data_IF_673491309432
#
_entry.id   IF_673491309432
#
_cell.length_a   1.000
_cell.length_b   1.000
_cell.length_c   1.000
_cell.angle_alpha   90.00
_cell.angle_beta   90.00
_cell.angle_gamma   90.00
#
_symmetry.space_group_name_H-M   'P 1'
#
loop_
_entity.id
_entity.type
_entity.pdbx_description
1 polymer ?
#
# COMPACT_ATOMS: atom_id res chain seq x y z
N UNK A 1 -29.22 12.54 0.12
CA UNK A 1 -28.04 11.52 0.01
C UNK A 1 -26.98 11.45 0.12
N UNK A 2 -26.46 10.69 0.85
CA UNK A 2 -24.86 10.61 1.45
C UNK A 2 -24.00 10.15 0.25
N UNK A 3 -22.49 11.00 -0.12
CA UNK A 3 -21.97 11.15 -1.25
C UNK A 3 -21.52 9.67 -1.20
N UNK A 4 -20.62 9.05 -1.89
CA UNK A 4 -19.81 8.01 -2.13
C UNK A 4 -18.81 8.11 -1.67
N UNK A 5 -18.05 8.83 -1.84
CA UNK A 5 -16.70 8.93 -0.69
C UNK A 5 -17.20 9.03 0.53
N UNK A 6 -18.23 9.80 1.30
CA UNK A 6 -18.89 9.57 2.66
C UNK A 6 -18.83 8.35 3.29
N UNK A 7 -19.84 7.43 2.16
CA UNK A 7 -20.27 5.90 2.69
C UNK A 7 -19.12 5.28 2.35
N UNK A 8 -18.32 5.44 1.75
CA UNK A 8 -16.43 4.49 1.95
C UNK A 8 -16.27 5.40 2.47
N UNK A 9 -15.59 6.42 3.44
CA UNK A 9 -15.27 6.86 4.53
C UNK A 9 -15.95 5.76 6.08
N UNK A 10 -17.30 6.29 6.15
CA UNK A 10 -18.24 5.63 7.40
C UNK A 10 -17.51 3.90 6.97
N UNK A 11 -17.80 3.00 5.99
CA UNK A 11 -17.17 2.25 5.90
C UNK A 11 -15.74 1.44 6.47
N UNK A 12 -15.12 2.13 6.02
CA UNK A 12 -13.84 2.16 6.18
C UNK A 12 -13.70 1.99 7.72
N UNK A 13 -14.24 3.44 8.37
CA UNK A 13 -13.92 3.53 9.97
C UNK A 13 -14.66 2.85 10.75
N UNK A 14 -15.72 2.04 10.50
CA UNK A 14 -16.41 1.05 10.76
C UNK A 14 -15.91 -0.02 10.62
N UNK A 15 -15.31 -1.01 9.72
CA UNK A 15 -14.63 -1.72 9.42
C UNK A 15 -13.56 -2.36 10.79
N UNK A 16 -13.96 -3.33 10.91
CA UNK A 16 -13.07 -4.04 12.61
C UNK A 16 -12.21 -5.66 11.72
N UNK A 17 -11.37 -5.85 12.06
CA UNK A 17 -10.60 -7.05 12.07
C UNK A 17 -11.65 -8.38 12.12
N UNK A 18 -12.40 -8.50 12.90
CA UNK A 18 -13.21 -9.68 13.35
C UNK A 18 -14.72 -9.60 11.96
N UNK A 19 -14.86 -8.52 11.44
CA UNK A 19 -15.48 -8.49 10.04
C UNK A 19 -14.86 -9.02 9.15
N UNK A 20 -13.84 -9.66 9.25
CA UNK A 20 -12.96 -10.01 7.97
C UNK A 20 -13.06 -11.85 7.92
N UNK A 21 -13.72 -11.71 6.83
CA UNK A 21 -13.98 -13.76 6.77
C UNK A 21 -12.81 -14.26 6.53
N UNK A 22 -12.39 -15.33 7.03
CA UNK A 22 -10.82 -16.05 7.61
C UNK A 22 -10.18 -15.91 6.13
N UNK A 23 -11.13 -16.03 4.93
CA UNK A 23 -10.22 -16.23 3.78
C UNK A 23 -9.30 -14.97 3.02
N UNK A 24 -9.91 -13.64 3.38
CA UNK A 24 -9.55 -12.40 3.23
C UNK A 24 -8.54 -12.30 4.27
N UNK A 25 -8.47 -12.97 5.71
CA UNK A 25 -7.33 -12.73 6.55
C UNK A 25 -6.02 -13.61 6.05
N UNK A 26 -6.45 -14.21 5.23
CA UNK A 26 -5.24 -15.96 4.85
C UNK A 26 -4.55 -14.98 3.68
N UNK A 27 -5.65 -14.45 2.61
CA UNK A 27 -5.41 -13.60 1.42
C UNK A 27 -4.48 -12.48 1.49
N UNK A 28 -4.81 -11.62 3.03
CA UNK A 28 -3.97 -10.61 3.01
C UNK A 28 -2.77 -10.72 3.81
N UNK A 29 -2.89 -11.78 4.51
CA UNK A 29 -1.35 -12.36 4.96
C UNK A 29 -0.37 -12.97 3.26
N UNK A 30 -1.06 -13.79 2.18
CA UNK A 30 -0.26 -14.14 1.49
C UNK A 30 0.17 -13.12 0.63
N UNK A 31 -0.41 -12.13 -0.03
CA UNK A 31 -0.17 -10.95 -0.59
C UNK A 31 0.65 -9.95 0.63
N UNK A 32 0.62 -10.09 1.32
CA UNK A 32 1.88 -9.64 1.96
C UNK A 32 3.44 -10.41 2.06
N UNK A 33 3.22 -11.65 2.60
CA UNK A 33 4.35 -12.34 2.01
C UNK A 33 5.09 -11.84 0.43
N UNK A 34 4.07 -12.12 -0.41
CA UNK A 34 4.31 -12.22 -1.69
C UNK A 34 5.51 -11.19 -1.95
N UNK A 35 4.78 -9.80 -1.20
CA UNK A 35 5.44 -8.48 -1.81
C UNK A 35 6.49 -8.04 -1.42
N UNK A 36 7.07 -8.74 0.18
CA UNK A 36 8.30 -8.90 1.00
C UNK A 36 8.98 -9.35 0.13
N UNK A 37 8.53 -10.89 -0.69
CA UNK A 37 9.30 -11.24 -1.58
C UNK A 37 10.01 -10.41 -2.68
N UNK A 38 9.01 -9.99 -3.65
CA UNK A 38 9.68 -8.80 -4.69
C UNK A 38 9.74 -7.65 -3.84
N UNK A 39 9.98 -7.14 -2.88
CA UNK A 39 11.10 -6.15 -2.02
C UNK A 39 13.04 -6.41 -2.17
N UNK A 40 12.38 -8.10 -2.08
CA UNK A 40 14.13 -8.76 -1.78
C UNK A 40 14.48 -8.74 -2.78
N UNK A 41 13.73 -8.93 -3.78
CA UNK A 41 14.22 -9.35 -5.58
C UNK A 41 14.33 -7.82 -6.12
N UNK A 42 13.48 -7.12 -5.50
CA UNK A 42 13.73 -5.31 -6.10
C UNK A 42 15.48 -4.80 -6.05
N UNK A 43 15.32 -4.67 -4.30
CA UNK A 43 16.54 -4.27 -4.14
C UNK A 43 17.92 -5.16 -4.52
N UNK A 44 17.55 -6.02 -5.47
CA UNK A 44 18.65 -6.42 -6.26
C UNK A 44 18.87 -6.08 -7.80
N UNK A 45 18.08 -5.50 -7.86
CA UNK A 45 18.02 -4.26 -9.35
C UNK A 45 18.77 -3.49 -9.43
N UNK A 46 18.72 -2.71 -10.47
CA UNK A 46 19.67 -1.57 -10.85
C UNK A 46 18.35 -0.32 -10.68
N UNK A 47 17.04 -0.66 -10.50
CA UNK A 47 16.12 0.47 -10.29
C UNK A 47 15.77 0.61 -8.97
N UNK A 48 15.85 -0.51 -7.99
CA UNK A 48 15.61 -0.80 -6.69
C UNK A 48 16.87 -0.24 -5.72
N UNK A 49 17.87 -0.54 -6.24
CA UNK A 49 19.43 0.06 -5.65
C UNK A 49 19.50 1.93 -5.51
N UNK A 50 19.43 2.16 -6.84
CA UNK A 50 19.02 4.04 -7.15
C UNK A 50 18.00 4.90 -6.50
N UNK A 51 16.83 4.13 -6.58
CA UNK A 51 15.85 4.56 -5.58
C UNK A 51 16.34 4.56 -4.10
N UNK A 52 16.98 3.73 -3.11
CA UNK A 52 17.66 3.39 -2.06
C UNK A 52 18.55 4.17 -2.09
N UNK A 53 19.46 4.73 -2.79
CA UNK A 53 20.82 5.38 -2.71
C UNK A 53 20.42 6.99 -3.01
N UNK A 54 18.95 7.36 -3.80
CA UNK A 54 18.62 8.83 -3.79
C UNK A 54 17.79 8.80 -2.70
N UNK A 55 17.14 8.12 -1.71
CA UNK A 55 16.26 8.16 -0.69
C UNK A 55 17.33 8.27 0.40
N UNK A 56 18.55 7.75 0.42
CA UNK A 56 19.52 7.77 1.77
C UNK A 56 20.05 8.82 1.33
N UNK A 57 20.69 9.49 0.42
CA UNK A 57 21.40 10.29 0.26
C UNK A 57 20.56 11.69 0.25
N UNK A 58 19.45 11.73 -0.11
CA UNK A 58 18.60 13.14 0.43
C UNK A 58 17.96 13.03 1.76
N UNK A 59 17.85 11.96 2.81
CA UNK A 59 17.14 11.69 3.89
C UNK A 59 17.95 11.86 4.93
N UNK A 60 19.34 12.18 4.71
CA UNK A 60 20.20 11.67 5.94
C UNK A 60 19.84 12.56 6.70
N UNK A 61 20.44 11.45 8.44
CA UNK A 61 20.04 11.57 9.91
C UNK A 61 18.27 11.97 9.81
N UNK A 62 17.12 11.58 9.09
CA UNK A 62 16.22 11.61 9.85
C UNK A 62 15.77 10.57 11.36
N UNK A 63 15.42 10.82 11.92
CA UNK A 63 15.67 10.38 13.56
C UNK A 63 13.79 9.70 13.79
N UNK A 64 12.49 10.59 13.37
CA UNK A 64 11.26 10.07 13.62
C UNK A 64 10.84 10.26 12.00
N UNK A 65 10.35 8.76 11.36
CA UNK A 65 9.98 8.67 10.05
C UNK A 65 9.39 7.17 9.84
N UNK A 66 9.99 6.27 9.19
CA UNK A 66 10.05 5.34 8.49
C UNK A 66 11.11 4.45 7.80
N UNK A 67 10.97 3.26 8.31
CA UNK A 67 12.24 2.51 7.80
C UNK A 67 12.62 2.09 6.32
N UNK A 68 13.41 1.80 5.43
CA UNK A 68 13.51 1.19 4.29
C UNK A 68 13.90 -0.34 4.30
N UNK A 69 12.40 -1.42 3.93
CA UNK A 69 12.38 -2.55 3.98
C UNK A 69 13.41 -3.29 4.28
N UNK A 70 14.16 -3.24 3.72
CA UNK A 70 15.77 -4.14 3.34
C UNK A 70 16.55 -4.20 4.15
N UNK A 71 16.84 -2.85 4.85
CA UNK A 71 18.03 -2.80 5.81
C UNK A 71 17.46 -1.99 7.28
N UNK A 72 16.65 -1.26 7.32
CA UNK A 72 15.84 -0.89 8.55
C UNK A 72 16.41 0.68 8.75
N UNK A 73 17.62 1.15 7.40
CA UNK A 73 17.84 2.64 7.52
C UNK A 73 16.19 3.33 7.85
N UNK A 74 16.66 4.34 8.37
CA UNK A 74 15.44 5.57 9.16
C UNK A 74 15.45 6.38 8.05
N UNK A 75 14.00 6.95 7.36
CA UNK A 75 14.32 8.05 6.41
C UNK A 75 12.77 8.36 6.77
N UNK A 76 12.22 9.20 5.72
CA UNK A 76 11.10 10.29 5.95
C UNK A 76 9.80 8.98 5.48
N UNK A 77 8.77 9.21 6.03
CA UNK A 77 7.73 8.16 5.71
C UNK A 77 7.24 7.92 4.17
N UNK A 78 7.64 9.45 3.76
CA UNK A 78 7.22 9.36 2.53
C UNK A 78 8.41 9.08 1.39
N UNK A 79 9.52 9.40 1.92
CA UNK A 79 10.95 8.47 1.58
C UNK A 79 10.74 7.33 1.14
N UNK A 80 10.86 6.64 2.76
CA UNK A 80 10.05 4.83 2.66
C UNK A 80 8.91 4.24 1.91
N UNK A 81 7.94 5.32 2.04
CA UNK A 81 6.96 4.82 1.31
C UNK A 81 7.38 4.68 -0.63
N UNK A 82 7.82 5.50 -0.90
CA UNK A 82 8.29 5.65 -2.19
C UNK A 82 9.40 4.53 -2.16
N UNK A 83 10.62 4.46 -2.00
CA UNK A 83 11.55 3.43 -2.16
C UNK A 83 11.07 2.09 -1.80
N UNK A 84 9.93 1.48 -0.95
CA UNK A 84 10.14 0.84 -0.39
C UNK A 84 8.97 0.08 -2.05
N UNK A 85 8.04 1.09 -2.40
CA UNK A 85 7.06 0.99 -3.45
C UNK A 85 7.64 0.47 -4.84
N UNK A 86 9.11 1.48 -4.93
CA UNK A 86 9.87 0.84 -6.17
C UNK A 86 10.71 -0.75 -5.97
N UNK A 87 11.18 -1.01 -4.64
CA UNK A 87 11.56 -2.28 -4.50
C UNK A 87 10.72 -3.20 -4.73
N UNK A 88 8.79 -3.07 -4.24
CA UNK A 88 7.98 -3.98 -5.11
C UNK A 88 8.05 -4.06 -6.35
N UNK A 89 8.04 -2.98 -6.75
CA UNK A 89 7.42 -3.06 -8.50
C UNK A 89 8.98 -3.44 -9.08
N UNK A 90 10.25 -3.22 -9.00
CA UNK A 90 11.22 -3.87 -9.57
C UNK A 90 11.37 -4.82 -9.09
N UNK A 91 10.89 -6.00 -8.03
CA UNK A 91 11.12 -6.78 -8.29
C UNK A 91 10.12 -8.09 -8.93
N UNK A 92 9.29 -6.91 -9.86
CA UNK A 92 8.58 -7.95 -10.55
C UNK A 92 7.40 -8.94 -10.17
N UNK A 93 7.57 -9.20 -8.69
CA UNK A 93 6.56 -10.41 -8.45
C UNK A 93 5.47 -9.49 -7.73
N UNK A 94 4.45 -9.31 -8.38
CA UNK A 94 3.58 -8.33 -8.12
C UNK A 94 2.26 -9.18 -8.28
N UNK A 95 1.30 -8.56 -6.96
CA UNK A 95 -0.35 -9.53 -7.18
C UNK A 95 -1.10 -8.50 -8.62
N UNK A 96 -1.86 -9.22 -8.85
CA UNK A 96 -2.56 -8.64 -10.06
C UNK A 96 -4.16 -8.38 -9.51
N UNK A 97 -5.11 -7.13 -10.00
CA UNK A 97 -6.59 -7.36 -10.29
C UNK A 97 -6.84 -6.98 -11.70
N UNK A 98 -7.92 -7.72 -12.20
CA UNK A 98 -7.89 -7.99 -13.49
C UNK A 98 -6.99 -7.84 -15.04
N UNK A 99 -6.07 -8.60 -14.08
CA UNK A 99 -5.20 -8.74 -14.78
C UNK A 99 -4.20 -7.09 -15.31
N UNK A 100 -4.71 -6.07 -14.89
CA UNK A 100 -4.24 -4.72 -15.18
C UNK A 100 -3.85 -3.28 -14.28
N UNK A 101 -3.96 -4.20 -13.08
CA UNK A 101 -3.58 -3.08 -11.78
C UNK A 101 -3.09 -3.48 -10.80
N UNK A 102 -2.16 -3.18 -9.86
CA UNK A 102 -1.48 -4.34 -8.88
C UNK A 102 -1.59 -3.20 -7.90
N UNK A 103 -2.33 -3.86 -6.90
CA UNK A 103 -2.48 -3.06 -5.97
C UNK A 103 -1.49 -2.76 -4.64
N UNK A 104 -0.67 -3.99 -4.55
CA UNK A 104 -0.06 -4.42 -3.41
C UNK A 104 1.14 -3.85 -3.38
N UNK A 105 1.53 -3.30 -4.62
CA UNK A 105 2.76 -2.24 -5.11
C UNK A 105 2.64 -0.79 -4.20
N UNK A 106 1.83 -0.45 -3.73
CA UNK A 106 1.02 0.81 -3.21
C UNK A 106 0.64 0.48 -1.88
N UNK A 107 -0.37 -0.44 -1.75
CA UNK A 107 -1.01 -0.44 -0.37
C UNK A 107 -0.33 -0.93 0.52
N UNK A 108 0.70 -2.09 0.25
CA UNK A 108 1.40 -2.65 1.43
C UNK A 108 2.52 -2.07 1.98
N UNK A 109 3.15 -1.35 0.91
CA UNK A 109 4.33 -0.16 1.50
C UNK A 109 4.16 0.91 2.26
N UNK A 110 2.46 1.56 1.96
CA UNK A 110 1.81 2.49 2.71
C UNK A 110 1.61 1.57 3.57
N UNK A 111 0.86 0.82 4.01
CA UNK A 111 0.08 0.05 4.93
C UNK A 111 1.43 -0.42 6.18
N UNK A 112 2.76 -0.51 5.92
CA UNK A 112 4.29 -0.64 6.17
C UNK A 112 4.10 0.25 6.99
N UNK A 113 4.62 1.75 6.55
CA UNK A 113 5.02 2.76 6.91
C UNK A 113 4.06 3.57 8.09
N UNK A 114 2.99 3.31 7.82
CA UNK A 114 1.78 3.72 8.72
C UNK A 114 1.70 3.27 9.92
N UNK A 115 2.04 1.18 9.96
CA UNK A 115 2.07 1.11 10.95
C UNK A 115 3.39 0.94 11.57
N UNK A 116 4.16 1.50 11.02
CA UNK A 116 5.43 1.60 11.76
C UNK A 116 5.02 2.79 12.64
N UNK A 117 4.60 3.72 11.99
CA UNK A 117 4.37 5.29 12.55
C UNK A 117 3.28 5.17 13.80
N UNK A 118 2.64 4.15 14.10
CA UNK A 118 1.70 4.21 15.17
C UNK A 118 1.71 2.70 15.57
N UNK A 119 2.88 2.09 15.30
CA UNK A 119 3.07 0.84 16.53
C UNK A 119 2.11 -0.10 16.17
N UNK A 120 1.74 -0.43 15.03
CA UNK A 120 0.16 -1.22 14.75
C UNK A 120 0.46 -2.65 15.31
N UNK A 121 -0.81 -2.74 15.47
CA UNK A 121 -0.74 -4.46 15.70
C UNK A 121 -0.98 -5.55 14.46
N UNK A 122 -0.54 -6.32 14.12
CA UNK A 122 -1.02 -7.40 13.14
C UNK A 122 -2.68 -7.56 12.21
N UNK A 123 -3.35 -7.32 13.70
CA UNK A 123 -4.84 -7.34 13.83
C UNK A 123 -5.19 -5.74 12.36
N UNK A 124 -4.34 -5.15 13.04
CA UNK A 124 -5.20 -3.56 12.56
C UNK A 124 -4.43 -3.57 11.03
N UNK A 125 -3.03 -3.85 10.80
CA UNK A 125 -2.11 -4.02 9.52
C UNK A 125 -3.06 -4.72 8.68
N UNK A 126 -3.46 -6.30 9.12
CA UNK A 126 -4.33 -6.76 8.50
C UNK A 126 -5.58 -5.74 8.13
N UNK A 127 -6.39 -5.21 8.75
CA UNK A 127 -7.94 -5.03 8.45
C UNK A 127 -7.75 -3.34 7.40
N UNK A 128 -6.27 -2.65 7.58
CA UNK A 128 -5.70 -1.61 6.62
C UNK A 128 -5.70 -2.03 5.49
N UNK A 129 -4.69 -3.45 5.33
CA UNK A 129 -4.72 -4.10 3.76
C UNK A 129 -5.85 -4.04 3.15
N UNK A 130 -6.84 -4.91 3.80
CA UNK A 130 -7.92 -5.48 3.36
C UNK A 130 -8.91 -4.47 2.68
N UNK A 131 -9.17 -3.04 4.02
CA UNK A 131 -9.73 -1.83 3.26
C UNK A 131 -9.28 -1.45 2.35
N UNK A 132 -7.57 -1.57 2.50
CA UNK A 132 -7.03 -0.88 0.85
C UNK A 132 -7.82 -1.41 -0.20
N UNK A 133 -7.79 -2.83 -0.46
CA UNK A 133 -7.65 -3.56 -1.48
C UNK A 133 -9.38 -3.28 -1.94
N UNK A 134 -10.19 -3.79 -0.73
CA UNK A 134 -11.97 -3.74 -1.30
C UNK A 134 -12.02 -2.20 -1.84
N UNK A 135 -11.05 -1.12 -1.43
CA UNK A 135 -11.79 0.44 -1.72
C UNK A 135 -11.45 0.55 -2.92
N UNK A 136 -9.95 0.29 -3.26
CA UNK A 136 -9.02 0.55 -4.89
C UNK A 136 -9.91 -0.62 -5.75
N UNK A 137 -10.18 -1.73 -5.12
CA UNK A 137 -10.66 -2.72 -6.47
C UNK A 137 -12.28 -2.42 -6.94
N UNK A 138 -12.61 -1.61 -5.78
CA UNK A 138 -14.54 -1.12 -6.11
C UNK A 138 -14.34 -0.02 -7.47
N UNK A 139 -13.48 0.99 -7.09
CA UNK A 139 -12.82 2.63 -7.46
C UNK A 139 -12.77 2.00 -8.80
N UNK A 140 -11.44 0.55 -9.28
CA UNK A 140 -11.09 0.21 -11.00
C UNK A 140 -12.07 -0.37 -11.33
N UNK A 141 -12.60 -1.28 -11.18
CA UNK A 141 -13.20 -2.34 -11.47
C UNK A 141 -13.84 -2.25 -12.87
N UNK A 142 -14.97 -1.32 -13.12
CA UNK A 142 -15.57 -1.13 -14.64
C UNK A 142 -14.54 0.16 -15.08
N UNK A 143 -13.86 0.99 -14.31
CA UNK A 143 -13.19 1.85 -15.04
C UNK A 143 -11.48 1.68 -15.76
N UNK A 144 -10.83 0.66 -15.62
CA UNK A 144 -9.69 -0.07 -15.91
C UNK A 144 -9.52 0.34 -17.67
N UNK A 145 -10.55 -0.11 -18.41
CA UNK A 145 -10.45 -0.10 -19.72
C UNK A 145 -10.75 1.13 -19.92
N UNK A 146 -11.38 1.76 -19.10
CA UNK A 146 -11.42 3.03 -19.98
C UNK A 146 -10.45 4.42 -19.91
N UNK A 147 -10.02 4.15 -18.62
CA UNK A 147 -8.71 4.69 -18.16
C UNK A 147 -7.24 4.67 -19.23
N UNK A 148 -7.41 3.36 -19.58
CA UNK A 148 -6.02 3.08 -19.98
C UNK A 148 -6.11 3.37 -21.52
N UNK A 149 -7.73 3.53 -22.04
CA UNK A 149 -8.35 4.12 -23.18
C UNK A 149 -7.92 5.13 -23.35
N UNK A 150 -7.76 6.09 -22.62
CA UNK A 150 -7.49 7.56 -22.40
C UNK A 150 -5.93 7.94 -22.07
N UNK A 151 -5.32 7.35 -22.25
CA UNK A 151 -3.58 7.39 -21.69
C UNK A 151 -2.89 6.65 -20.62
N UNK A 152 -3.82 6.70 -19.73
CA UNK A 152 -3.32 6.53 -18.24
C UNK A 152 -2.91 4.99 -18.33
N UNK A 153 -2.32 4.90 -16.80
CA UNK A 153 -1.85 3.49 -16.41
C UNK A 153 -2.91 3.39 -15.35
N UNK A 154 -3.63 2.67 -15.31
CA UNK A 154 -4.83 2.04 -13.86
C UNK A 154 -4.25 1.93 -12.58
N UNK A 155 -3.03 1.57 -12.29
CA UNK A 155 -2.35 1.35 -11.18
C UNK A 155 -2.12 2.68 -10.69
N UNK A 156 -1.09 3.45 -11.18
CA UNK A 156 -1.34 4.61 -10.06
C UNK A 156 -2.61 5.66 -9.99
N UNK A 157 -3.10 5.69 -11.10
CA UNK A 157 -4.85 6.48 -10.61
C UNK A 157 -5.89 5.66 -9.56
N UNK A 158 -5.16 4.49 -9.66
CA UNK A 158 -6.24 3.77 -8.73
C UNK A 158 -5.36 3.84 -7.08
N UNK A 159 -3.80 3.39 -7.26
CA UNK A 159 -3.22 2.91 -6.26
C UNK A 159 -3.21 4.01 -4.96
N UNK A 160 -3.01 4.61 -5.61
CA UNK A 160 -3.17 6.44 -4.72
C UNK A 160 -4.07 5.97 -3.21
N UNK A 161 -5.51 5.79 -3.92
CA UNK A 161 -6.57 5.43 -2.88
C UNK A 161 -6.54 4.46 -1.91
N UNK A 162 -5.88 3.19 -2.32
CA UNK A 162 -5.81 2.03 -1.82
C UNK A 162 -4.77 2.31 -0.63
N UNK A 163 -3.76 2.68 -1.05
CA UNK A 163 -2.50 2.76 0.06
C UNK A 163 -3.09 4.24 0.96
N UNK A 164 -3.71 5.10 0.64
CA UNK A 164 -4.57 6.16 1.73
C UNK A 164 -5.03 5.55 2.39
N UNK A 165 -6.35 4.57 2.03
CA UNK A 165 -7.65 3.99 2.70
C UNK A 165 -6.93 3.33 4.01
N UNK A 166 -5.52 2.26 3.35
CA UNK A 166 -4.84 1.61 4.27
C UNK A 166 -4.47 2.12 5.85
N UNK A 167 -3.28 3.13 5.18
CA UNK A 167 -3.06 3.92 5.78
C UNK A 167 -3.97 4.60 7.12
N UNK A 168 -5.08 5.25 6.41
CA UNK A 168 -6.04 5.83 7.47
C UNK A 168 -6.58 5.28 8.08
N UNK A 169 -6.75 3.72 7.98
CA UNK A 169 -7.16 2.39 9.06
C UNK A 169 -6.53 2.36 9.66
N UNK A 170 -4.90 2.04 10.02
CA UNK A 170 -4.05 1.42 10.16
C UNK A 170 -4.10 2.54 11.48
N UNK A 171 -3.84 4.10 10.95
CA UNK A 171 -3.93 5.52 12.02
C UNK A 171 -5.31 5.59 12.83
N UNK A 172 -6.03 4.68 12.75
CA UNK A 172 -7.62 4.89 13.34
C UNK A 172 -8.10 6.21 12.97
N UNK A 173 -8.08 6.73 11.47
CA UNK A 173 -8.58 7.86 11.50
C UNK A 173 -10.17 7.91 11.63
N UNK A 174 -11.00 9.12 11.54
CA UNK A 174 -12.15 9.31 11.48
C UNK A 174 -12.82 9.16 10.02
N UNK A 175 -14.16 9.80 9.85
CA UNK A 175 -15.17 9.45 9.12
C UNK A 175 -14.56 10.99 8.05
N UNK A 176 -14.24 12.08 9.13
CA UNK A 176 -13.99 13.29 8.56
C UNK A 176 -12.34 13.32 8.25
#
# INVERSE_FOLDING_TARGET
>A
MVSLSRQIAKWVSGLSYDDLPNEVVDRAKGVTLHNMSSVLLGSQTQSGRQALELIRGEEEGVKIGATLMVDGTMVTKGGAAFANSELVMAGGKVDTFRMLTHPGTSILPGALVASEAVSASGKQFITGVAAGYEVMERLAADYIPTVMSRGFHASPVFGIFGAAIAAAKIMNLTEE
#
